data_IF_640121601042
#
_entry.id   IF_640121601042
#
_cell.length_a   1.000
_cell.length_b   1.000
_cell.length_c   1.000
_cell.angle_alpha   90.00
_cell.angle_beta   90.00
_cell.angle_gamma   90.00
#
_symmetry.space_group_name_H-M   'P 1'
#
loop_
_entity.id
_entity.type
_entity.pdbx_description
1 polymer ?
#
# COMPACT_ATOMS: atom_id res chain seq x y z
N UNK A 1 -7.38 2.85 -12.97
CA UNK A 1 -7.22 3.90 -12.90
C UNK A 1 -5.36 4.13 -11.98
N UNK A 2 -4.74 4.82 -12.00
CA UNK A 2 -3.27 4.91 -11.17
C UNK A 2 -4.02 6.22 -10.86
N UNK A 3 -3.57 6.31 -9.40
CA UNK A 3 -4.06 7.43 -8.44
C UNK A 3 -2.62 8.22 -7.89
N UNK A 4 -1.69 7.56 -7.90
CA UNK A 4 -0.35 7.76 -7.10
C UNK A 4 0.58 6.77 -6.84
N UNK A 5 1.27 6.97 -6.89
CA UNK A 5 2.30 5.74 -6.50
C UNK A 5 2.65 6.24 -5.00
N UNK A 6 2.67 4.83 -3.84
CA UNK A 6 3.11 4.80 -2.96
C UNK A 6 4.73 5.00 -2.59
N UNK A 7 5.30 5.99 -2.17
CA UNK A 7 6.72 6.27 -1.76
C UNK A 7 7.09 5.91 -0.80
N UNK A 8 8.34 5.49 -0.19
CA UNK A 8 8.83 5.17 1.18
C UNK A 8 10.48 4.75 0.44
N UNK A 9 10.93 4.24 1.44
CA UNK A 9 12.23 3.80 1.63
C UNK A 9 11.91 2.10 1.42
N UNK A 10 13.06 1.31 0.47
CA UNK A 10 12.67 0.40 -0.07
C UNK A 10 14.27 -0.11 0.69
N UNK A 11 13.52 -1.51 1.45
CA UNK A 11 14.72 -2.29 2.04
C UNK A 11 14.59 -4.00 2.03
N UNK A 12 15.37 -4.44 1.80
CA UNK A 12 14.98 -6.06 1.98
C UNK A 12 14.40 -6.33 3.01
N UNK A 13 13.27 -7.63 2.61
CA UNK A 13 12.60 -7.96 3.25
C UNK A 13 12.97 -9.23 4.74
N UNK A 14 14.57 -8.99 5.26
CA UNK A 14 14.89 -10.14 6.19
C UNK A 14 15.06 -8.35 6.87
N UNK A 15 15.59 -7.32 6.32
CA UNK A 15 15.89 -6.50 7.32
C UNK A 15 14.45 -5.19 7.62
N UNK A 16 13.46 -5.30 6.88
CA UNK A 16 12.16 -5.03 7.31
C UNK A 16 11.90 -4.64 8.26
N UNK A 17 11.38 -3.47 9.24
CA UNK A 17 10.75 -3.16 10.24
C UNK A 17 9.84 -4.06 10.14
N UNK A 18 10.01 -4.82 11.55
CA UNK A 18 8.66 -5.63 12.12
C UNK A 18 7.50 -4.71 12.99
N UNK A 19 8.18 -3.30 13.19
CA UNK A 19 6.77 -2.51 14.14
C UNK A 19 6.31 -1.01 12.77
N UNK A 20 6.87 -1.34 11.92
CA UNK A 20 6.08 -0.61 11.18
C UNK A 20 4.98 -0.68 10.64
N UNK A 21 3.69 -0.09 10.60
CA UNK A 21 2.49 0.23 10.05
C UNK A 21 2.66 0.92 8.89
N UNK A 22 3.75 1.14 7.90
CA UNK A 22 3.25 1.47 6.87
C UNK A 22 4.70 0.86 5.81
N UNK A 23 4.66 -0.33 6.10
CA UNK A 23 5.45 -1.08 5.31
C UNK A 23 4.60 -2.32 4.36
N UNK A 24 4.96 -2.30 2.84
CA UNK A 24 4.40 -3.19 2.25
C UNK A 24 5.22 -4.23 1.77
N UNK A 25 4.52 -4.97 1.00
CA UNK A 25 5.74 -5.74 0.44
C UNK A 25 5.78 -5.47 -1.11
N UNK A 26 7.09 -5.12 -1.46
CA UNK A 26 7.05 -4.77 -2.74
C UNK A 26 7.41 -5.68 -4.02
N UNK A 27 8.54 -6.62 -4.02
CA UNK A 27 8.69 -7.66 -4.36
C UNK A 27 8.48 -8.79 -3.97
N UNK A 28 8.12 -9.87 -4.14
CA UNK A 28 7.78 -11.31 -2.74
C UNK A 28 8.75 -12.45 -3.36
N UNK A 29 9.16 -12.11 -5.06
CA UNK A 29 10.35 -12.83 -5.30
C UNK A 29 11.72 -12.62 -5.05
N UNK A 30 12.05 -11.48 -5.37
CA UNK A 30 13.19 -10.88 -5.21
C UNK A 30 13.47 -10.64 -3.07
N UNK A 31 12.08 -10.49 -2.36
CA UNK A 31 12.20 -10.21 -1.23
C UNK A 31 12.49 -8.66 -0.95
N UNK A 32 11.86 -7.80 -1.74
CA UNK A 32 11.69 -6.40 -1.10
C UNK A 32 10.71 -5.70 -0.42
N UNK A 33 10.66 -4.65 0.44
CA UNK A 33 9.84 -4.41 0.85
C UNK A 33 9.75 -2.90 1.01
N UNK A 34 8.97 -1.81 0.83
CA UNK A 34 8.65 -0.58 0.79
C UNK A 34 8.15 0.18 2.64
N UNK A 35 8.98 1.12 2.91
CA UNK A 35 8.80 1.22 3.89
C UNK A 35 8.45 3.01 3.87
N UNK A 36 7.21 3.60 4.21
CA UNK A 36 6.83 4.85 4.49
C UNK A 36 6.85 5.58 5.52
N UNK A 37 7.01 5.03 6.85
CA UNK A 37 7.79 5.29 8.24
C UNK A 37 8.16 6.74 8.58
N UNK A 38 9.00 7.00 7.74
CA UNK A 38 10.10 7.66 8.11
C UNK A 38 10.00 8.44 6.69
N UNK A 39 9.98 8.29 5.60
CA UNK A 39 9.59 9.34 4.70
C UNK A 39 8.75 8.38 2.93
N UNK A 40 8.13 9.18 2.89
CA UNK A 40 6.90 8.50 2.30
C UNK A 40 5.81 9.71 1.28
N UNK A 41 4.87 9.63 1.46
CA UNK A 41 4.04 10.62 0.56
C UNK A 41 2.58 10.18 0.84
N UNK A 42 1.75 11.17 0.56
CA UNK A 42 -0.01 11.08 0.66
C UNK A 42 -0.30 9.61 0.88
N UNK A 43 -0.04 8.69 0.25
CA UNK A 43 0.11 7.20 0.06
C UNK A 43 0.01 6.75 1.32
N UNK A 44 0.82 6.82 2.37
CA UNK A 44 0.85 6.50 3.57
C UNK A 44 -0.05 6.54 4.52
N UNK A 45 -1.46 7.67 4.42
CA UNK A 45 -2.73 7.86 5.16
C UNK A 45 -3.76 7.12 4.49
N UNK A 46 -3.75 6.33 3.26
CA UNK A 46 -4.67 5.43 3.04
C UNK A 46 -4.78 4.55 4.00
N UNK A 47 -6.35 4.70 4.63
CA UNK A 47 -6.82 3.73 5.59
C UNK A 47 -6.98 2.21 5.07
N UNK A 48 -7.34 1.34 5.89
CA UNK A 48 -7.92 -0.19 5.84
C UNK A 48 -9.40 0.36 6.06
N UNK A 49 -10.70 -0.22 5.00
CA UNK A 49 -11.48 0.10 4.85
C UNK A 49 -12.69 -0.48 6.09
N UNK A 50 -12.31 -1.14 6.91
CA UNK A 50 -13.33 -1.54 7.95
C UNK A 50 -13.14 -0.34 9.09
N UNK A 51 -14.42 0.07 9.11
CA UNK A 51 -14.47 1.33 10.17
C UNK A 51 -14.93 2.46 9.33
N UNK A 52 -14.55 2.48 8.37
CA UNK A 52 -14.09 3.52 7.31
C UNK A 52 -15.28 3.55 6.01
N UNK A 53 -15.71 2.45 5.65
CA UNK A 53 -16.45 2.10 4.26
C UNK A 53 -16.76 0.65 4.29
N UNK A 54 -17.89 0.46 3.08
CA UNK A 54 -18.33 -0.79 3.15
C UNK A 54 -17.37 -1.48 2.76
N UNK A 55 -16.18 -1.24 1.70
CA UNK A 55 -15.53 -2.12 1.03
C UNK A 55 -14.07 -1.37 0.44
N UNK A 56 -12.63 -1.76 0.11
CA UNK A 56 -11.88 -0.76 -0.38
C UNK A 56 -12.16 -0.89 -1.95
N UNK A 57 -11.92 0.87 -2.01
CA UNK A 57 -12.05 1.21 -3.19
C UNK A 57 -10.79 1.56 -4.21
N UNK A 58 -9.66 1.30 -3.74
CA UNK A 58 -8.23 1.25 -3.97
C UNK A 58 -7.60 0.03 -3.70
N UNK A 59 -6.61 -0.23 -4.55
CA UNK A 59 -5.44 -1.43 -4.19
C UNK A 59 -3.92 -1.26 -4.13
N UNK A 60 -3.07 -1.48 -3.73
CA UNK A 60 -1.84 -1.28 -3.83
C UNK A 60 -1.46 -2.36 -4.56
N UNK A 61 -0.91 -2.43 -6.27
CA UNK A 61 -0.15 -3.29 -6.90
C UNK A 61 1.04 -2.04 -7.41
N UNK A 62 2.13 -3.42 -7.80
CA UNK A 62 3.37 -2.90 -8.14
C UNK A 62 3.64 -3.08 -10.46
N UNK A 63 4.19 -2.15 -10.52
CA UNK A 63 4.08 -2.04 -12.38
C UNK A 63 5.57 -1.18 -12.73
N UNK A 64 5.54 -2.12 -13.69
CA UNK A 64 7.10 -1.24 -14.27
C UNK A 64 6.70 0.11 -15.24
N UNK A 65 6.83 0.98 -14.70
CA UNK A 65 7.14 2.53 -15.19
C UNK A 65 7.49 2.14 -16.77
N UNK A 66 6.59 2.81 -17.65
CA UNK A 66 7.10 2.63 -19.57
C UNK A 66 8.23 3.78 -19.88
N UNK A 67 7.98 4.60 -18.68
CA UNK A 67 9.13 6.05 -19.47
C UNK A 67 10.45 6.02 -18.25
N UNK A 68 10.56 5.35 -17.08
CA UNK A 68 11.68 5.11 -16.62
C UNK A 68 12.09 3.51 -16.77
N UNK A 69 11.26 2.43 -16.67
CA UNK A 69 11.53 1.50 -16.77
C UNK A 69 11.60 0.98 -15.07
N UNK A 70 11.75 1.77 -13.95
CA UNK A 70 11.75 1.22 -12.57
C UNK A 70 10.67 0.69 -12.29
N UNK A 71 10.52 -0.65 -11.32
CA UNK A 71 9.75 -0.93 -10.71
C UNK A 71 8.90 -0.13 -9.64
N UNK A 72 7.93 0.14 -9.61
CA UNK A 72 7.11 1.29 -8.37
C UNK A 72 6.08 0.75 -7.47
N UNK A 73 5.05 1.44 -6.45
CA UNK A 73 4.47 0.42 -6.05
C UNK A 73 3.01 1.83 -5.79
N UNK A 74 2.44 1.47 -6.79
CA UNK A 74 0.95 1.87 -7.41
C UNK A 74 0.12 1.74 -6.32
N UNK A 75 -0.91 2.72 -6.56
CA UNK A 75 -2.04 3.06 -5.80
C UNK A 75 -3.12 3.55 -7.00
N UNK A 76 -4.17 2.51 -7.03
CA UNK A 76 -4.89 2.09 -8.22
C UNK A 76 -6.19 2.00 -7.41
N UNK A 77 -7.21 3.01 -8.52
CA UNK A 77 -9.07 2.75 -8.29
C UNK A 77 -8.91 1.19 -8.80
N UNK A 78 -9.53 0.43 -7.52
CA UNK A 78 -9.85 -1.20 -7.63
C UNK A 78 -11.58 -0.61 -8.79
N UNK A 79 -12.38 -1.88 -8.45
CA UNK A 79 -13.41 -2.33 -9.16
C UNK A 79 -14.66 -1.50 -9.01
N UNK A 80 -14.58 0.02 -9.15
CA UNK A 80 -15.63 0.72 -8.89
C UNK A 80 -15.20 2.23 -8.73
N UNK A 81 -15.83 3.06 -9.18
CA UNK A 81 -15.47 4.31 -9.54
C UNK A 81 -15.95 5.05 -8.08
N UNK A 82 -14.74 6.05 -7.97
CA UNK A 82 -14.58 6.70 -6.66
C UNK A 82 -15.11 8.45 -7.00
N UNK A 83 -16.15 8.55 -6.06
CA UNK A 83 -16.77 10.24 -6.19
C UNK A 83 -15.57 11.00 -5.63
N UNK A 84 -16.07 12.56 -5.43
CA UNK A 84 -15.15 13.38 -5.35
C UNK A 84 -15.85 13.49 -3.24
N UNK A 85 -14.95 13.26 -2.48
CA UNK A 85 -14.89 13.66 -1.54
C UNK A 85 -15.10 12.20 -0.65
N UNK A 86 -15.33 11.13 -1.76
CA UNK A 86 -14.79 9.70 -0.97
C UNK A 86 -13.83 9.91 -0.58
N UNK A 87 -13.41 8.74 0.66
CA UNK A 87 -12.09 8.69 1.14
C UNK A 87 -11.38 7.20 0.73
N UNK A 88 -10.50 7.31 0.15
CA UNK A 88 -9.61 6.03 -0.31
C UNK A 88 -9.32 4.91 0.77
N UNK A 89 -9.65 3.79 0.67
CA UNK A 89 -9.44 2.83 1.77
C UNK A 89 -9.00 1.64 0.36
N UNK A 90 -8.07 0.87 1.08
CA UNK A 90 -7.62 -0.35 0.85
C UNK A 90 -7.80 -1.25 1.51
N UNK A 91 -7.23 -2.67 1.62
CA UNK A 91 -7.48 -3.41 2.76
C UNK A 91 -6.14 -3.84 2.49
N UNK A 92 -5.37 -4.05 4.51
CA UNK A 92 -4.29 -3.83 4.76
C UNK A 92 -4.26 -5.35 4.89
N UNK A 93 -5.22 -6.60 4.65
CA UNK A 93 -4.64 -7.84 4.44
C UNK A 93 -4.80 -8.62 5.81
N UNK A 94 -4.86 -10.06 5.88
CA UNK A 94 -4.91 -10.37 7.24
C UNK A 94 -3.73 -10.80 7.95
N UNK A 95 -2.36 -10.58 7.60
CA UNK A 95 -1.26 -10.67 8.61
C UNK A 95 -1.65 -9.46 8.96
N UNK A 96 -1.94 -8.11 8.57
CA UNK A 96 -1.34 -6.96 9.57
C UNK A 96 -2.32 -7.02 10.86
N UNK A 97 -3.61 -7.16 10.50
CA UNK A 97 -4.40 -7.61 11.74
C UNK A 97 -4.83 -8.98 12.80
N UNK A 98 -4.02 -10.25 12.49
CA UNK A 98 -3.58 -10.90 12.98
C UNK A 98 -2.68 -10.39 14.08
N UNK A 99 -1.42 -10.00 13.41
CA UNK A 99 -0.52 -9.69 13.84
C UNK A 99 -0.81 -8.59 15.60
N UNK A 100 -2.02 -8.07 15.38
CA UNK A 100 -2.93 -6.96 16.30
C UNK A 100 -3.90 -7.75 17.39
N UNK A 101 -4.17 -8.98 17.19
CA UNK A 101 -5.35 -9.73 17.72
C UNK A 101 -6.82 -9.60 17.46
N UNK A 102 -6.56 -8.50 16.55
CA UNK A 102 -8.14 -8.56 15.61
C UNK A 102 -8.92 -9.03 14.49
N UNK A 103 -8.22 -10.27 14.88
CA UNK A 103 -8.63 -11.26 13.32
C UNK A 103 -7.90 -12.34 13.63
#
# INVERSE_FOLDING_TARGET
MHVLDYIGQVHLAATASTTSDYILSFDRVTGLSVDAAQAGNEGRFINDFRGVAAKPNVEFETYRDAKTGEVKMGVWVGGKEIRKGEELCVSYGKGFWKERGLI
#
